data_IF_054756524821
#
_entry.id   IF_054756524821
#
_cell.length_a   1.000
_cell.length_b   1.000
_cell.length_c   1.000
_cell.angle_alpha   90.00
_cell.angle_beta   90.00
_cell.angle_gamma   90.00
#
_symmetry.space_group_name_H-M   'P 1'
#
loop_
_entity.id
_entity.type
_entity.pdbx_description
1 polymer ?
#
# COMPACT_ATOMS: atom_id res chain seq x y z
N UNK A 1 -18.76 26.27 -52.81
CA UNK A 1 -19.37 24.80 -52.19
C UNK A 1 -18.60 24.11 -51.70
N UNK A 2 -17.82 24.06 -50.62
CA UNK A 2 -18.59 23.43 -49.48
C UNK A 2 -17.98 24.46 -48.12
N UNK A 3 -18.61 24.98 -47.82
CA UNK A 3 -19.59 25.10 -46.34
C UNK A 3 -18.41 24.75 -44.65
N UNK A 4 -18.48 25.50 -44.18
CA UNK A 4 -18.63 25.81 -42.61
C UNK A 4 -17.96 24.04 -41.82
N UNK A 5 -17.36 24.25 -40.32
CA UNK A 5 -16.90 24.86 -39.58
C UNK A 5 -16.05 24.09 -38.60
N UNK A 6 -15.29 24.75 -37.19
CA UNK A 6 -15.65 24.32 -36.02
C UNK A 6 -14.11 23.69 -35.26
N UNK A 7 -13.91 24.27 -34.38
CA UNK A 7 -12.52 23.26 -33.76
C UNK A 7 -13.01 22.17 -32.27
N UNK A 8 -13.06 21.31 -32.31
CA UNK A 8 -13.22 20.25 -30.81
C UNK A 8 -11.96 19.93 -30.21
N UNK A 9 -11.05 20.20 -29.35
CA UNK A 9 -10.74 19.03 -28.67
C UNK A 9 -11.05 18.30 -27.90
N UNK A 10 -10.38 16.62 -28.48
CA UNK A 10 -10.93 15.63 -27.33
C UNK A 10 -9.73 14.60 -27.47
N UNK A 11 -8.70 14.47 -26.53
CA UNK A 11 -8.86 13.41 -25.53
C UNK A 11 -8.12 12.40 -26.28
N UNK A 12 -7.28 12.15 -26.50
CA UNK A 12 -6.29 10.79 -26.76
C UNK A 12 -5.50 10.82 -25.83
N UNK A 13 -5.83 10.65 -24.53
CA UNK A 13 -5.60 10.68 -23.41
C UNK A 13 -4.04 10.10 -23.43
N UNK A 14 -2.94 10.25 -23.67
CA UNK A 14 -1.56 9.55 -23.70
C UNK A 14 -1.41 9.48 -21.88
N UNK A 15 -2.19 9.05 -21.12
CA UNK A 15 -1.65 8.62 -19.72
C UNK A 15 -2.18 7.63 -19.55
N UNK A 16 -1.02 6.41 -19.86
CA UNK A 16 -0.40 5.95 -19.28
C UNK A 16 0.07 6.17 -18.24
N UNK A 17 -0.92 6.34 -17.18
CA UNK A 17 0.19 6.35 -15.67
C UNK A 17 0.35 5.11 -14.94
N UNK A 18 1.48 5.67 -13.57
CA UNK A 18 2.42 6.52 -13.42
C UNK A 18 3.43 5.49 -13.27
N UNK A 19 5.00 6.20 -13.51
CA UNK A 19 6.08 5.41 -13.33
C UNK A 19 6.35 5.67 -11.52
N UNK A 20 5.59 5.65 -10.87
CA UNK A 20 5.94 6.05 -9.21
C UNK A 20 5.77 5.07 -8.63
N UNK A 21 5.25 3.71 -8.93
CA UNK A 21 5.19 2.24 -8.54
C UNK A 21 6.34 2.17 -7.65
N UNK A 22 7.98 2.36 -8.32
CA UNK A 22 9.09 1.78 -7.62
C UNK A 22 9.42 2.33 -6.72
N UNK A 23 9.26 4.07 -6.76
CA UNK A 23 10.02 4.98 -5.86
C UNK A 23 9.00 4.39 -4.57
N UNK A 24 7.57 4.28 -4.89
CA UNK A 24 6.82 3.85 -3.80
C UNK A 24 7.51 2.82 -3.11
N UNK A 25 7.60 1.53 -3.58
CA UNK A 25 8.14 0.20 -3.27
C UNK A 25 9.55 0.79 -2.38
N UNK A 26 10.14 1.55 -2.96
CA UNK A 26 11.24 1.98 -2.21
C UNK A 26 10.94 2.52 -0.61
N UNK A 27 10.15 3.16 -0.70
CA UNK A 27 9.96 3.85 0.46
C UNK A 27 8.81 2.98 1.44
N UNK A 28 7.92 2.46 1.01
CA UNK A 28 7.36 0.96 1.85
C UNK A 28 8.53 0.50 2.25
N UNK A 29 9.28 0.07 1.36
CA UNK A 29 10.13 -1.04 2.21
C UNK A 29 11.09 -0.61 2.86
N UNK A 30 11.57 0.56 2.71
CA UNK A 30 12.36 1.76 4.05
C UNK A 30 11.47 1.39 5.16
N UNK A 31 10.05 1.82 5.33
CA UNK A 31 9.50 1.82 6.40
C UNK A 31 8.93 0.52 7.02
N UNK A 32 9.10 -0.81 6.13
CA UNK A 32 8.91 -2.05 6.41
C UNK A 32 10.00 -2.46 7.26
N UNK A 33 11.28 -1.94 6.71
CA UNK A 33 12.70 -2.33 7.70
C UNK A 33 12.63 -1.48 8.89
N UNK A 34 12.53 0.39 8.85
CA UNK A 34 12.55 0.64 10.05
C UNK A 34 11.52 0.93 10.84
N UNK A 35 10.21 0.50 10.91
CA UNK A 35 9.47 -0.06 11.32
C UNK A 35 9.32 -1.48 12.05
N UNK A 36 10.41 -2.36 11.74
CA UNK A 36 10.84 -3.93 12.09
C UNK A 36 9.30 -4.87 12.06
N UNK A 37 8.82 -4.63 10.77
CA UNK A 37 7.95 -5.17 10.63
C UNK A 37 7.92 -6.57 10.11
N UNK A 38 9.01 -7.13 8.85
CA UNK A 38 10.03 -8.43 9.13
C UNK A 38 10.63 -9.00 10.31
N UNK A 39 10.62 -8.36 11.50
CA UNK A 39 10.79 -9.18 12.71
C UNK A 39 9.80 -10.24 13.45
N UNK A 40 8.27 -9.86 12.85
CA UNK A 40 7.25 -10.76 13.30
C UNK A 40 6.35 -11.24 12.33
N UNK A 41 6.86 -10.56 10.49
CA UNK A 41 5.69 -11.16 9.56
C UNK A 41 6.99 -11.50 8.36
N UNK A 42 6.86 -12.19 7.71
CA UNK A 42 7.23 -12.77 6.12
C UNK A 42 6.61 -11.90 5.25
N UNK A 43 7.06 -11.03 4.68
CA UNK A 43 7.11 -9.59 3.36
C UNK A 43 7.91 -9.75 2.30
N UNK A 44 7.55 -9.88 1.30
CA UNK A 44 8.40 -10.37 0.07
C UNK A 44 9.42 -11.97 0.28
N UNK A 45 8.81 -12.55 0.66
CA UNK A 45 9.18 -13.85 1.40
C UNK A 45 10.73 -13.53 2.36
N UNK A 46 10.90 -12.60 3.11
CA UNK A 46 11.31 -12.24 4.01
C UNK A 46 11.40 -11.79 5.58
N UNK A 47 11.58 -12.20 6.47
CA UNK A 47 11.56 -12.03 8.40
C UNK A 47 10.80 -13.23 8.73
N UNK A 48 10.04 -12.88 9.35
CA UNK A 48 9.71 -13.90 10.84
C UNK A 48 8.41 -14.83 10.51
N UNK A 49 8.44 -15.63 11.68
CA UNK A 49 6.67 -15.89 11.55
C UNK A 49 6.13 -16.09 12.84
N UNK A 50 6.47 -14.85 13.37
CA UNK A 50 5.90 -15.04 15.16
C UNK A 50 4.22 -14.29 14.62
N UNK A 51 4.57 -13.27 13.68
CA UNK A 51 2.89 -13.32 13.20
C UNK A 51 2.56 -13.97 11.54
N UNK A 52 1.45 -13.76 11.09
CA UNK A 52 0.75 -13.91 9.97
C UNK A 52 1.77 -13.87 8.94
N UNK A 53 1.82 -14.46 7.55
CA UNK A 53 2.78 -14.22 6.16
C UNK A 53 1.90 -13.00 5.80
N UNK A 54 2.43 -12.04 5.40
CA UNK A 54 1.79 -11.13 4.78
C UNK A 54 2.29 -11.36 3.12
N UNK A 55 2.96 -11.80 2.59
CA UNK A 55 2.90 -11.88 1.02
C UNK A 55 1.85 -12.11 0.42
N UNK A 56 0.85 -12.73 0.23
CA UNK A 56 -0.30 -12.33 -0.30
C UNK A 56 -1.66 -11.92 0.59
N UNK A 57 -1.57 -10.68 1.44
CA UNK A 57 -1.86 -10.10 1.89
C UNK A 57 -3.11 -9.48 1.55
N UNK A 58 -2.56 -8.76 0.08
CA UNK A 58 -3.16 -7.89 -0.85
C UNK A 58 -4.48 -9.08 -1.59
N UNK A 59 -4.65 -10.01 -1.46
CA UNK A 59 -5.43 -11.23 -1.89
C UNK A 59 -6.03 -11.72 -0.70
N UNK A 60 -6.46 -11.23 0.46
CA UNK A 60 -7.49 -11.66 1.12
C UNK A 60 -7.87 -10.07 2.15
N UNK A 61 -7.23 -8.85 2.18
CA UNK A 61 -7.32 -7.78 2.74
C UNK A 61 -7.93 -6.67 1.60
N UNK A 62 -8.72 -5.91 1.62
CA UNK A 62 -8.69 -4.38 0.87
C UNK A 62 -7.83 -3.25 1.57
N UNK A 63 -7.02 -2.95 0.86
CA UNK A 63 -6.19 -1.62 1.06
C UNK A 63 -6.77 -0.54 2.77
N UNK A 64 -8.13 -0.95 2.71
CA UNK A 64 -8.63 0.18 3.90
C UNK A 64 -8.54 -0.69 5.10
N UNK A 65 -8.93 -2.17 5.16
CA UNK A 65 -8.78 -3.33 6.51
C UNK A 65 -7.31 -3.31 6.51
N UNK A 66 -6.71 -3.16 5.82
CA UNK A 66 -5.00 -3.42 5.92
C UNK A 66 -4.75 -1.68 6.79
N UNK A 67 -4.63 -0.42 6.41
CA UNK A 67 -4.67 0.67 6.92
C UNK A 67 -5.24 0.41 8.60
N UNK A 68 -6.39 0.43 8.54
CA UNK A 68 -7.18 -0.08 10.22
C UNK A 68 -6.51 -0.87 11.07
N UNK A 69 -5.65 -2.49 10.87
CA UNK A 69 -4.87 -3.07 11.39
C UNK A 69 -3.48 -2.32 11.62
N UNK A 70 -3.08 -1.37 10.97
CA UNK A 70 -1.85 -1.14 11.04
C UNK A 70 -1.89 0.38 12.04
N UNK A 71 -3.54 1.00 11.81
CA UNK A 71 -3.33 1.92 13.24
C UNK A 71 -3.85 1.54 14.41
N UNK A 72 -4.67 0.40 14.10
CA UNK A 72 -5.34 -0.01 15.76
C UNK A 72 -5.48 -1.35 15.34
N UNK A 73 -4.41 -2.25 15.80
CA UNK A 73 -3.91 -3.62 15.44
C UNK A 73 -4.88 -4.61 16.40
N UNK A 74 -5.07 -4.11 17.35
CA UNK A 74 -6.39 -4.46 18.75
C UNK A 74 -7.86 -4.85 18.04
N UNK A 75 -8.37 -4.13 17.29
CA UNK A 75 -9.75 -3.74 17.04
C UNK A 75 -10.40 -5.15 16.50
N UNK A 76 -9.60 -6.13 16.04
CA UNK A 76 -10.18 -7.65 15.77
C UNK A 76 -9.39 -8.64 16.22
N UNK A 77 -8.16 -8.53 17.08
CA UNK A 77 -7.54 -9.18 18.00
C UNK A 77 -7.34 -8.66 19.54
N UNK A 78 -7.70 -8.08 20.44
CA UNK A 78 -7.50 -7.05 21.80
C UNK A 78 -6.27 -7.71 22.30
N UNK A 79 -5.68 -9.12 22.17
CA UNK A 79 -4.36 -9.46 22.75
C UNK A 79 -3.20 -9.53 21.49
N UNK A 80 -3.32 -8.86 20.40
CA UNK A 80 -2.48 -8.24 19.38
C UNK A 80 -1.22 -7.55 20.05
N UNK A 81 -0.45 -8.41 20.05
CA UNK A 81 1.10 -7.58 20.00
C UNK A 81 1.71 -6.55 19.14
N UNK A 82 1.10 -6.75 17.85
CA UNK A 82 2.02 -6.38 16.84
C UNK A 82 1.21 -4.50 17.33
N UNK A 83 2.87 -3.59 16.58
CA UNK A 83 2.72 -2.06 17.81
C UNK A 83 1.88 -1.51 17.00
N UNK A 84 1.00 -0.38 16.62
CA UNK A 84 0.44 0.35 16.18
C UNK A 84 1.39 1.29 15.38
N UNK A 85 0.85 1.77 14.42
CA UNK A 85 1.78 3.18 13.22
C UNK A 85 1.43 4.46 13.23
N UNK A 86 0.92 4.86 14.55
CA UNK A 86 0.17 6.02 14.47
C UNK A 86 0.91 7.66 14.48
N UNK A 87 2.08 7.07 15.29
CA UNK A 87 3.46 7.69 14.75
C UNK A 87 3.70 8.20 13.68
N UNK A 88 3.50 7.57 12.48
CA UNK A 88 3.79 7.54 10.94
C UNK A 88 2.48 8.63 10.12
N UNK A 89 3.39 9.78 9.62
CA UNK A 89 2.74 10.53 9.10
C UNK A 89 1.05 9.33 8.41
N UNK A 90 0.29 10.21 7.02
CA UNK A 90 -0.44 10.08 6.96
C UNK A 90 -0.22 9.65 5.48
N UNK A 91 0.70 9.91 5.31
CA UNK A 91 1.17 9.75 3.76
C UNK A 91 1.64 8.46 4.02
N UNK A 92 2.98 8.23 5.21
CA UNK A 92 4.24 6.94 5.03
C UNK A 92 3.09 5.75 5.41
N UNK A 93 1.74 6.29 6.60
CA UNK A 93 0.50 5.13 6.78
C UNK A 93 -0.25 4.44 4.81
N UNK A 94 -0.42 5.57 3.93
CA UNK A 94 -0.90 5.58 2.83
C UNK A 94 0.12 4.05 2.00
N UNK A 95 1.41 4.77 1.95
CA UNK A 95 2.16 4.11 1.31
C UNK A 95 2.87 2.69 2.07
N UNK A 96 2.55 2.62 3.20
CA UNK A 96 2.85 1.21 3.56
C UNK A 96 1.64 0.34 3.39
N UNK A 97 -0.09 0.94 3.44
CA UNK A 97 -1.12 0.34 3.20
C UNK A 97 -1.06 -0.22 1.55
N UNK A 98 -0.87 0.72 1.03
CA UNK A 98 -0.70 0.25 -0.59
C UNK A 98 0.02 -0.67 -1.35
N UNK A 99 1.63 -0.48 -0.70
CA UNK A 99 2.30 -1.32 -1.14
C UNK A 99 1.97 -3.19 -0.38
N UNK A 100 1.67 -2.96 0.88
CA UNK A 100 0.90 -4.44 1.36
C UNK A 100 -0.21 -4.72 0.95
N UNK A 101 -1.18 -3.62 -0.23
CA UNK A 101 -2.31 -4.09 -0.52
C UNK A 101 -2.20 -4.71 -2.28
N UNK A 102 -0.89 -4.61 -2.51
CA UNK A 102 -0.17 -5.00 -3.98
C UNK A 102 0.33 -6.08 -4.07
N UNK A 103 0.50 -6.58 -2.76
CA UNK A 103 0.97 -8.23 -2.49
C UNK A 103 -0.08 -9.37 -2.62
N UNK A 104 -0.27 -9.84 -3.92
CA UNK A 104 -1.20 -10.99 -4.12
C UNK A 104 -0.71 -12.27 -4.61
#
# INVERSE_FOLDING_TARGET
MKLFAGITITALVLLAQPVESRTDDSAALRLIATQGCRGCHVIAGLGGNFGPNLDQVGSRLKRYQIQQKLIDPKTDNPESVMPDIRHLSLEEQIVLSDYLASLK
#
